data_IF_933744454251
#
_entry.id   IF_933744454251
#
_cell.length_a   1.000
_cell.length_b   1.000
_cell.length_c   1.000
_cell.angle_alpha   90.00
_cell.angle_beta   90.00
_cell.angle_gamma   90.00
#
_symmetry.space_group_name_H-M   'P 1'
#
loop_
_entity.id
_entity.type
_entity.pdbx_description
1 polymer ?
#
# COMPACT_ATOMS: atom_id res chain seq x y z
N UNK A 1 -30.90 16.35 0.57
CA UNK A 1 -29.86 16.78 1.24
C UNK A 1 -28.33 16.55 0.47
N UNK A 2 -27.98 16.99 -0.17
CA UNK A 2 -26.94 17.08 -0.91
C UNK A 2 -25.40 16.91 0.54
N UNK A 3 -25.39 15.93 0.81
CA UNK A 3 -24.29 15.82 2.01
C UNK A 3 -22.71 16.47 0.74
N UNK A 4 -22.22 17.67 1.88
CA UNK A 4 -21.50 18.39 0.49
C UNK A 4 -19.83 17.74 1.06
N UNK A 5 -19.56 16.80 0.17
CA UNK A 5 -18.87 15.99 0.59
C UNK A 5 -17.37 17.04 0.38
N UNK A 6 -16.78 17.15 1.57
CA UNK A 6 -15.56 17.83 1.87
C UNK A 6 -14.33 17.19 1.78
N UNK A 7 -13.51 17.39 0.94
CA UNK A 7 -12.39 16.40 0.99
C UNK A 7 -10.93 17.13 1.36
N UNK A 8 -10.43 16.97 2.32
CA UNK A 8 -9.00 17.62 2.68
C UNK A 8 -7.89 16.76 2.11
N UNK A 9 -7.03 17.47 1.23
CA UNK A 9 -6.17 16.31 0.32
C UNK A 9 -5.23 16.42 1.49
N UNK A 10 -4.97 17.10 2.52
CA UNK A 10 -3.78 16.99 3.24
C UNK A 10 -4.25 15.55 4.01
N UNK A 11 -5.31 15.24 4.60
CA UNK A 11 -5.56 13.47 4.76
C UNK A 11 -5.57 12.90 4.23
N UNK A 12 -5.68 13.06 3.00
CA UNK A 12 -5.57 11.33 1.92
C UNK A 12 -3.82 11.56 2.09
N UNK A 13 -3.07 12.35 1.64
CA UNK A 13 -1.41 12.32 1.54
C UNK A 13 -1.28 11.63 2.91
N UNK A 14 -1.37 11.99 4.17
CA UNK A 14 -1.47 11.52 5.93
C UNK A 14 -1.66 9.71 5.51
N UNK A 15 -2.92 9.52 4.70
CA UNK A 15 -3.28 8.28 4.67
C UNK A 15 -2.28 7.29 3.36
N UNK A 16 -2.02 8.06 2.72
CA UNK A 16 -0.59 7.12 1.51
C UNK A 16 0.24 7.31 2.47
N UNK A 17 0.93 7.90 3.25
CA UNK A 17 2.29 7.71 3.70
C UNK A 17 1.95 6.73 4.83
N UNK A 18 0.79 6.73 5.43
CA UNK A 18 1.23 5.76 6.53
C UNK A 18 0.52 3.72 5.48
N UNK A 19 -0.17 4.19 4.29
CA UNK A 19 0.05 3.12 3.94
C UNK A 19 1.33 2.39 3.25
N UNK A 20 2.20 3.54 2.69
CA UNK A 20 3.95 3.07 2.48
C UNK A 20 4.58 2.84 3.26
N UNK A 21 4.61 3.48 4.58
CA UNK A 21 5.12 2.79 5.98
C UNK A 21 4.04 1.77 6.14
N UNK A 22 3.26 1.18 6.33
CA UNK A 22 2.44 -0.33 6.57
C UNK A 22 3.15 -0.94 5.57
N UNK A 23 3.34 -0.98 4.24
CA UNK A 23 3.18 -2.21 3.49
C UNK A 23 4.57 -2.49 3.64
N UNK A 24 5.77 -1.42 4.09
CA UNK A 24 7.30 -1.93 4.28
C UNK A 24 6.96 -3.14 5.11
N UNK A 25 6.01 -3.48 6.31
CA UNK A 25 6.42 -4.17 7.30
C UNK A 25 5.96 -5.65 6.68
N UNK A 26 5.18 -5.93 5.41
CA UNK A 26 4.94 -7.16 4.96
C UNK A 26 6.60 -7.56 4.14
N UNK A 27 7.02 -6.85 3.66
CA UNK A 27 8.87 -7.33 3.71
C UNK A 27 9.92 -7.80 4.82
N UNK A 28 9.28 -7.25 5.36
CA UNK A 28 10.18 -7.91 7.01
C UNK A 28 9.07 -8.92 7.53
N UNK A 29 8.32 -8.87 7.58
CA UNK A 29 7.73 -10.18 8.20
C UNK A 29 8.41 -11.50 6.97
N UNK A 30 8.36 -11.18 5.61
CA UNK A 30 8.93 -11.90 4.83
C UNK A 30 9.87 -12.54 4.72
N UNK A 31 10.77 -11.84 5.32
CA UNK A 31 12.05 -11.94 5.56
C UNK A 31 12.55 -12.90 6.69
N UNK A 32 11.69 -12.58 7.21
CA UNK A 32 11.42 -13.07 8.78
C UNK A 32 10.98 -14.79 8.93
N UNK A 33 9.66 -14.59 7.68
CA UNK A 33 9.34 -16.13 7.56
C UNK A 33 9.91 -16.98 6.65
N UNK A 34 10.64 -16.57 5.79
CA UNK A 34 11.27 -17.45 4.87
C UNK A 34 12.52 -17.62 5.72
N UNK A 35 13.24 -16.67 6.35
CA UNK A 35 15.00 -17.62 7.62
C UNK A 35 14.41 -18.28 8.25
N UNK A 36 13.33 -18.17 8.55
CA UNK A 36 12.82 -19.12 10.14
C UNK A 36 11.69 -20.25 9.90
N UNK A 37 11.33 -19.45 9.30
CA UNK A 37 9.82 -21.29 8.96
C UNK A 37 10.60 -21.94 7.52
N UNK A 38 11.00 -21.60 6.70
CA UNK A 38 11.84 -21.87 5.36
C UNK A 38 13.15 -22.56 5.99
N UNK A 39 13.58 -23.01 7.15
CA UNK A 39 14.82 -23.36 7.50
C UNK A 39 14.63 -24.65 7.69
N UNK A 40 14.96 -25.79 6.40
CA UNK A 40 15.42 -26.98 7.03
C UNK A 40 16.41 -28.19 7.27
N UNK A 41 17.62 -26.71 7.09
CA UNK A 41 18.76 -27.10 7.36
C UNK A 41 19.15 -28.66 8.82
N UNK A 42 17.53 -28.86 10.00
CA UNK A 42 17.57 -29.66 10.80
C UNK A 42 17.22 -30.95 10.37
N UNK A 43 16.41 -30.86 9.11
CA UNK A 43 15.91 -31.82 8.96
C UNK A 43 16.59 -33.29 8.45
N UNK A 44 16.73 -34.41 9.23
CA UNK A 44 17.57 -35.29 8.78
C UNK A 44 16.37 -36.28 8.65
N UNK A 45 17.24 -37.44 8.32
CA UNK A 45 16.26 -39.34 8.31
C UNK A 45 14.67 -38.98 7.41
N UNK A 46 13.96 -39.60 7.66
CA UNK A 46 12.64 -39.08 7.31
C UNK A 46 12.00 -38.14 7.68
N UNK A 47 12.55 -37.04 7.87
CA UNK A 47 11.97 -36.02 7.90
C UNK A 47 12.85 -34.67 6.05
N UNK A 48 13.48 -35.30 5.95
CA UNK A 48 14.14 -34.85 4.60
C UNK A 48 12.66 -34.62 3.56
N UNK A 49 12.08 -35.76 3.52
CA UNK A 49 11.62 -35.96 2.45
C UNK A 49 10.20 -34.71 2.54
N UNK A 50 9.80 -34.40 3.97
CA UNK A 50 9.15 -32.74 4.38
C UNK A 50 9.67 -31.65 3.22
N UNK A 51 10.85 -31.68 2.89
CA UNK A 51 11.81 -30.13 2.08
C UNK A 51 11.16 -29.28 1.41
N UNK A 52 10.28 -30.52 0.48
CA UNK A 52 9.67 -30.05 -1.00
C UNK A 52 8.18 -28.93 -0.20
N UNK A 53 7.71 -29.29 0.65
CA UNK A 53 6.43 -28.94 1.50
C UNK A 53 6.44 -27.98 1.62
N UNK A 54 7.91 -28.10 2.96
CA UNK A 54 8.02 -26.97 4.07
C UNK A 54 8.25 -25.64 3.03
N UNK A 55 9.13 -26.08 2.08
CA UNK A 55 9.82 -25.15 0.70
C UNK A 55 8.51 -24.24 0.42
N UNK A 56 7.84 -25.62 -0.60
CA UNK A 56 6.79 -24.76 -0.86
C UNK A 56 5.64 -23.97 -0.33
N UNK A 57 5.47 -24.24 0.73
CA UNK A 57 4.72 -22.98 1.72
C UNK A 57 5.39 -21.60 2.15
N UNK A 58 6.58 -22.07 2.53
CA UNK A 58 7.36 -20.79 2.66
C UNK A 58 7.11 -20.01 1.58
N UNK A 59 7.52 -20.30 0.55
CA UNK A 59 7.20 -19.60 -1.24
C UNK A 59 5.74 -18.75 -0.94
N UNK A 60 5.23 -19.40 -1.15
CA UNK A 60 3.59 -19.50 -0.70
C UNK A 60 3.45 -18.37 0.11
N UNK A 61 3.49 -18.06 0.98
CA UNK A 61 3.45 -17.24 2.41
C UNK A 61 4.58 -15.94 1.73
N UNK A 62 5.49 -16.25 1.14
CA UNK A 62 6.21 -14.60 0.93
C UNK A 62 6.04 -14.29 0.08
N UNK A 63 5.13 -15.05 -1.52
CA UNK A 63 4.40 -14.48 -2.36
C UNK A 63 3.33 -13.61 -2.36
N UNK A 64 2.38 -14.42 -1.15
CA UNK A 64 1.48 -13.60 -0.81
C UNK A 64 1.74 -12.35 0.17
N UNK A 65 2.91 -12.26 0.83
CA UNK A 65 2.77 -10.95 1.51
C UNK A 65 3.41 -9.60 0.62
N UNK A 66 4.34 -10.43 -0.95
CA UNK A 66 4.60 -9.59 -1.73
C UNK A 66 4.01 -9.09 -2.37
N UNK A 67 2.94 -9.75 -2.88
CA UNK A 67 1.07 -9.20 -3.12
C UNK A 67 0.60 -8.26 -2.12
N UNK A 68 0.36 -8.64 -1.12
CA UNK A 68 -0.08 -7.55 0.21
C UNK A 68 0.51 -5.84 -0.34
N UNK A 69 2.12 -6.14 -0.33
CA UNK A 69 2.80 -5.07 -0.14
C UNK A 69 2.61 -4.03 -1.67
N UNK A 70 2.48 -5.09 -2.59
CA UNK A 70 2.24 -4.59 -3.66
C UNK A 70 0.79 -3.71 -3.77
N UNK A 71 -0.36 -4.40 -3.60
CA UNK A 71 -1.33 -3.75 -3.27
C UNK A 71 -2.19 -2.81 -2.38
N UNK A 72 -1.14 -2.72 -1.31
CA UNK A 72 -1.01 -1.72 -0.51
C UNK A 72 -0.21 -0.29 -1.15
N UNK A 73 0.99 -0.75 -1.27
CA UNK A 73 2.01 0.73 -1.78
C UNK A 73 0.66 1.24 -3.71
N UNK A 74 -0.40 0.16 -3.91
CA UNK A 74 -1.28 0.64 -5.04
C UNK A 74 -2.16 1.95 -4.55
N UNK A 75 -2.62 1.37 -3.29
CA UNK A 75 -3.62 2.60 -2.57
C UNK A 75 -2.79 3.53 -2.23
N UNK A 76 -2.16 3.43 -1.83
CA UNK A 76 -1.00 4.78 -1.52
C UNK A 76 -0.92 5.61 -2.68
N UNK A 77 -0.59 5.06 -3.76
CA UNK A 77 -0.82 5.99 -4.86
C UNK A 77 -1.58 6.27 -5.39
N UNK A 78 -3.12 5.83 -5.20
CA UNK A 78 -4.28 6.03 -5.56
C UNK A 78 -4.50 7.18 -5.10
N UNK A 79 -4.27 7.16 -3.27
CA UNK A 79 -4.95 8.35 -2.37
C UNK A 79 -3.56 9.47 -2.87
N UNK A 80 -2.78 9.18 -3.00
CA UNK A 80 -1.64 10.22 -3.18
C UNK A 80 -2.63 11.70 -4.75
N UNK A 81 -2.42 10.09 -6.05
CA UNK A 81 -3.38 11.23 -7.03
C UNK A 81 -4.63 11.45 -6.86
N UNK A 82 -5.77 10.57 -6.16
CA UNK A 82 -6.72 11.61 -5.79
C UNK A 82 -6.58 13.01 -4.91
N UNK A 83 -5.90 13.22 -3.81
CA UNK A 83 -5.47 14.60 -3.19
C UNK A 83 -4.67 15.42 -4.25
N UNK A 84 -3.66 14.77 -5.02
CA UNK A 84 -3.15 15.93 -6.41
C UNK A 84 -4.70 16.42 -7.27
N UNK A 85 -5.53 15.41 -7.32
CA UNK A 85 -7.01 15.40 -8.31
C UNK A 85 -7.64 16.62 -7.49
N UNK A 86 -8.23 16.72 -6.31
CA UNK A 86 -8.66 17.73 -5.62
C UNK A 86 -8.09 19.34 -5.45
N UNK A 87 -6.55 19.12 -5.61
CA UNK A 87 -5.85 20.25 -5.08
C UNK A 87 -6.13 21.36 -6.68
N UNK A 88 -6.28 20.53 -7.92
CA UNK A 88 -6.52 20.76 -9.53
C UNK A 88 -7.67 21.40 -9.57
N UNK A 89 -8.66 20.72 -8.71
CA UNK A 89 -10.04 21.21 -9.01
C UNK A 89 -10.45 22.35 -8.12
N UNK A 90 -9.92 22.68 -6.88
CA UNK A 90 -9.67 23.61 -6.29
C UNK A 90 -9.14 25.29 -6.92
N UNK A 91 -7.63 24.64 -7.52
CA UNK A 91 -7.16 26.08 -8.17
C UNK A 91 -8.15 26.49 -8.97
N UNK A 92 -8.32 25.61 -10.39
CA UNK A 92 -9.38 25.55 -10.93
C UNK A 92 -10.12 26.35 -11.03
N UNK A 93 -10.98 26.12 -10.31
CA UNK A 93 -12.28 26.61 -9.11
C UNK A 93 -12.12 28.29 -8.77
N UNK A 94 -10.95 28.06 -7.86
CA UNK A 94 -10.68 29.51 -7.16
C UNK A 94 -10.24 30.54 -8.95
N UNK A 95 -9.37 29.95 -9.91
CA UNK A 95 -9.09 30.97 -11.09
C UNK A 95 -10.40 31.33 -11.95
N UNK A 96 -11.05 30.64 -11.96
CA UNK A 96 -12.50 30.58 -12.59
C UNK A 96 -13.64 31.75 -11.41
N UNK A 97 -13.21 31.59 -10.18
CA UNK A 97 -14.24 32.57 -9.70
C UNK A 97 -13.15 34.08 -9.96
N UNK A 98 -11.98 34.19 -9.77
CA UNK A 98 -11.53 35.71 -9.44
C UNK A 98 -11.67 36.12 -11.17
N UNK A 99 -11.48 35.13 -12.53
CA UNK A 99 -12.07 35.94 -13.32
C UNK A 99 -13.24 36.53 -13.74
N UNK A 100 -14.38 35.66 -13.01
CA UNK A 100 -15.47 36.21 -13.11
C UNK A 100 -16.39 37.29 -11.72
N UNK A 101 -14.98 37.59 -11.06
CA UNK A 101 -15.14 38.69 -9.72
C UNK A 101 -14.36 39.86 -10.40
N UNK A 102 -13.86 39.79 -11.50
CA UNK A 102 -12.85 40.99 -11.73
C UNK A 102 -13.65 41.79 -12.29
N UNK A 103 -15.47 41.33 -12.73
CA UNK A 103 -16.05 42.54 -13.83
C UNK A 103 -16.78 43.68 -13.54
N UNK A 104 -15.96 44.35 -12.04
CA UNK A 104 -16.63 45.37 -11.63
C UNK A 104 -16.18 46.46 -10.99
#
# INVERSE_FOLDING_TARGET
MSEQFHVEPDELRGYSELLDRNAQHFLTIKDHAISKGGDTSGFTGLLTLLHPVVTGVARLYGETLDFANKTMLKDADALRKTADSYEKVDLHGVQLMKQAGGGR
#
